data_IF_474568470357
#
_entry.id   IF_474568470357
#
_cell.length_a   1.000
_cell.length_b   1.000
_cell.length_c   1.000
_cell.angle_alpha   90.00
_cell.angle_beta   90.00
_cell.angle_gamma   90.00
#
_symmetry.space_group_name_H-M   'P 1'
#
loop_
_entity.id
_entity.type
_entity.pdbx_description
1 polymer ?
#
# COMPACT_ATOMS: atom_id res chain seq x y z
N UNK A 1 6.87 7.40 -12.57
CA UNK A 1 5.46 6.47 -12.75
C UNK A 1 4.76 7.26 -11.42
N UNK A 2 3.80 7.39 -11.21
CA UNK A 2 3.07 8.05 -10.01
C UNK A 2 2.75 6.91 -8.97
N UNK A 3 2.55 7.16 -7.50
CA UNK A 3 2.51 6.21 -6.57
C UNK A 3 1.44 5.22 -6.48
N UNK A 4 0.40 5.79 -6.87
CA UNK A 4 -0.67 4.66 -7.57
C UNK A 4 -0.29 3.27 -8.29
N UNK A 5 0.31 4.41 -9.27
CA UNK A 5 0.88 3.04 -10.72
C UNK A 5 1.92 1.90 -10.05
N UNK A 6 3.08 2.76 -9.12
CA UNK A 6 4.04 2.02 -9.17
C UNK A 6 3.50 1.17 -8.00
N UNK A 7 2.93 1.60 -6.37
CA UNK A 7 2.23 0.47 -5.60
C UNK A 7 1.58 -0.61 -6.49
N UNK A 8 0.48 -0.25 -7.40
CA UNK A 8 -0.50 -1.18 -8.00
C UNK A 8 0.56 -2.29 -9.12
N UNK A 9 1.27 -1.82 -9.49
CA UNK A 9 2.22 -2.38 -10.39
C UNK A 9 3.21 -3.45 -9.42
N UNK A 10 3.63 -3.54 -8.29
CA UNK A 10 4.52 -4.08 -7.58
C UNK A 10 3.72 -5.54 -7.01
N UNK A 11 2.14 -5.35 -6.55
CA UNK A 11 1.15 -6.20 -6.35
C UNK A 11 0.99 -7.02 -7.72
N UNK A 12 0.85 -6.65 -8.46
CA UNK A 12 0.37 -7.47 -9.93
C UNK A 12 1.29 -8.22 -10.03
N UNK A 13 2.54 -7.67 -10.33
CA UNK A 13 3.52 -8.15 -10.29
C UNK A 13 3.88 -9.80 -9.30
N UNK A 14 3.75 -9.58 -7.67
CA UNK A 14 3.26 -10.88 -7.37
C UNK A 14 2.27 -11.53 -7.16
N UNK A 15 1.47 -11.07 -8.33
CA UNK A 15 -0.01 -11.69 -8.06
C UNK A 15 -1.29 -11.80 -6.64
N UNK A 16 -0.73 -10.31 -6.39
CA UNK A 16 -1.85 -10.15 -5.12
C UNK A 16 -2.97 -8.98 -5.77
N UNK A 17 -3.94 -9.88 -5.65
CA UNK A 17 -5.44 -9.43 -5.81
C UNK A 17 -5.86 -7.74 -4.85
N UNK A 18 -5.97 -6.57 -5.75
CA UNK A 18 -6.33 -5.48 -4.58
C UNK A 18 -7.93 -5.74 -4.42
N UNK A 19 -8.84 -5.18 -3.70
CA UNK A 19 -10.15 -5.10 -3.37
C UNK A 19 -10.63 -3.37 -3.29
N UNK A 20 -9.80 -2.86 -2.45
CA UNK A 20 -10.29 -1.28 -2.17
C UNK A 20 -8.62 -0.36 -2.72
N UNK A 21 -8.59 0.53 -2.82
CA UNK A 21 -7.50 1.46 -2.70
C UNK A 21 -8.15 3.05 -2.28
N UNK A 22 -7.85 3.47 -1.90
CA UNK A 22 -7.89 4.92 -0.81
C UNK A 22 -6.72 5.66 -1.21
N UNK A 23 -6.03 6.74 -2.08
CA UNK A 23 -5.59 7.64 -2.53
C UNK A 23 -5.53 8.82 -1.97
N UNK A 24 -4.94 9.47 -1.13
CA UNK A 24 -4.80 10.71 -1.31
C UNK A 24 -3.81 11.73 -1.41
N UNK A 25 -4.37 13.65 -2.10
CA UNK A 25 -3.22 13.60 -2.83
C UNK A 25 -2.01 14.34 -2.34
N UNK A 26 -0.49 13.95 -1.99
CA UNK A 26 0.15 14.42 -0.98
C UNK A 26 0.28 15.87 -1.62
N UNK A 27 0.12 16.70 -2.22
CA UNK A 27 0.22 17.86 -2.60
C UNK A 27 -1.04 18.95 -1.68
N UNK A 28 -1.96 18.30 -1.41
CA UNK A 28 -2.65 17.99 -0.43
C UNK A 28 -2.82 17.85 1.32
N UNK A 29 -1.77 17.53 1.28
CA UNK A 29 -1.78 17.17 2.78
C UNK A 29 -0.54 16.35 2.82
N UNK A 30 0.64 16.98 4.00
CA UNK A 30 2.04 16.18 4.41
C UNK A 30 1.56 15.13 5.14
N UNK A 31 0.49 14.56 5.72
CA UNK A 31 0.02 13.32 6.02
C UNK A 31 -0.72 12.00 5.34
N UNK A 32 -0.58 12.73 3.68
CA UNK A 32 -1.56 11.66 2.84
C UNK A 32 -0.74 10.47 3.07
N UNK A 33 -2.10 9.28 2.98
CA UNK A 33 -1.66 8.11 2.90
C UNK A 33 -2.37 7.36 1.78
N UNK A 34 -1.42 6.38 1.52
CA UNK A 34 -2.05 5.23 0.21
C UNK A 34 -2.76 4.41 1.47
N UNK A 35 -4.21 3.61 1.25
CA UNK A 35 -4.65 2.35 1.86
C UNK A 35 -5.10 1.73 1.10
N UNK A 36 -5.01 0.51 1.33
CA UNK A 36 -5.00 -0.85 0.06
C UNK A 36 -5.52 -1.89 0.75
N UNK A 37 -6.36 -2.40 0.63
CA UNK A 37 -7.29 -3.79 1.04
C UNK A 37 -7.04 -4.79 -0.20
N UNK A 38 -6.31 -6.07 0.05
CA UNK A 38 -5.57 -7.33 -0.59
C UNK A 38 -6.52 -8.05 -0.27
N UNK A 39 -6.48 -9.03 -0.96
CA UNK A 39 -7.20 -10.63 -0.58
C UNK A 39 -6.35 -11.21 0.06
N UNK A 40 -4.45 -11.24 -0.17
CA UNK A 40 -4.03 -12.21 0.20
C UNK A 40 -3.25 -11.44 1.39
N UNK A 41 -2.35 -11.99 2.61
CA UNK A 41 -0.87 -11.29 3.66
C UNK A 41 -0.20 -10.79 2.01
N UNK A 42 0.78 -9.08 2.41
CA UNK A 42 1.70 -8.78 1.55
C UNK A 42 2.78 -9.83 2.64
N UNK A 43 3.58 -10.09 1.44
CA UNK A 43 4.78 -10.58 1.97
C UNK A 43 5.94 -9.56 2.44
N UNK A 44 6.34 -9.07 3.71
CA UNK A 44 7.54 -8.37 4.29
C UNK A 44 8.22 -8.03 3.31
N UNK A 45 9.13 -8.73 2.67
CA UNK A 45 9.81 -8.26 1.30
C UNK A 45 9.57 -6.81 0.53
N UNK A 46 8.05 -6.44 0.42
CA UNK A 46 7.72 -6.00 -0.47
C UNK A 46 7.72 -4.58 0.17
N UNK A 47 7.85 -4.51 1.53
CA UNK A 47 7.71 -3.14 2.64
C UNK A 47 8.82 -2.12 1.71
N UNK A 48 10.11 -2.57 1.61
CA UNK A 48 11.01 -2.04 1.12
C UNK A 48 11.18 -1.30 -0.35
N UNK A 49 10.44 -2.11 -0.80
CA UNK A 49 9.81 -1.86 -2.57
C UNK A 49 8.65 -0.49 -2.55
N UNK A 50 7.53 -0.72 -1.58
CA UNK A 50 7.00 0.28 -1.16
C UNK A 50 7.30 1.83 -0.67
N UNK A 51 8.30 1.38 -0.03
CA UNK A 51 9.02 2.77 0.61
C UNK A 51 9.68 3.77 -0.22
N UNK A 52 10.00 2.93 -1.33
CA UNK A 52 10.73 3.79 -2.06
C UNK A 52 10.09 4.50 -3.48
N UNK A 53 8.73 4.44 -2.97
CA UNK A 53 7.47 4.96 -4.05
C UNK A 53 6.91 6.53 -3.20
N UNK A 54 6.78 5.55 -1.82
CA UNK A 54 5.88 6.49 -1.07
C UNK A 54 6.03 6.47 0.55
N UNK A 55 6.50 6.97 1.32
CA UNK A 55 6.84 7.08 2.88
C UNK A 55 5.51 6.38 3.35
N UNK A 56 3.91 6.74 3.13
CA UNK A 56 3.48 6.34 4.12
C UNK A 56 2.15 5.41 3.51
N UNK A 57 2.51 4.03 3.08
CA UNK A 57 1.67 3.22 2.64
C UNK A 57 1.03 2.49 3.95
N UNK A 58 -0.05 2.08 3.89
CA UNK A 58 -1.68 1.43 4.74
C UNK A 58 -1.75 0.27 3.69
N UNK A 59 -2.29 -1.27 4.56
CA UNK A 59 -2.17 -2.06 3.75
C UNK A 59 -3.07 -2.95 5.02
N UNK A 60 -4.33 -3.40 4.33
CA UNK A 60 -4.92 -4.36 5.31
C UNK A 60 -5.10 -5.88 4.47
N UNK A 61 -5.30 -6.78 5.17
CA UNK A 61 -5.35 -7.96 4.59
C UNK A 61 -6.66 -8.24 5.08
N UNK A 62 -7.52 -9.39 4.47
CA UNK A 62 -8.82 -10.12 4.69
C UNK A 62 -9.12 -10.93 5.96
N UNK A 63 -7.78 -11.44 6.23
CA UNK A 63 -7.84 -12.44 7.46
C UNK A 63 -7.84 -11.74 8.87
N UNK A 64 -7.30 -10.19 8.88
CA UNK A 64 -6.91 -9.70 9.49
C UNK A 64 -6.96 -8.02 9.72
N UNK A 65 -8.18 -7.49 10.18
CA UNK A 65 -8.46 -5.83 10.41
C UNK A 65 -7.81 -5.57 10.88
N UNK A 66 -7.01 -5.84 11.66
CA UNK A 66 -5.99 -5.40 12.60
C UNK A 66 -4.32 -5.60 12.41
N UNK A 67 -3.72 -5.18 11.55
CA UNK A 67 -2.37 -4.45 11.18
C UNK A 67 -2.33 -3.10 10.85
N UNK A 68 -2.32 -2.14 11.46
CA UNK A 68 -1.71 -1.02 11.58
C UNK A 68 -0.27 -1.01 10.99
N UNK A 69 0.22 -1.23 9.84
CA UNK A 69 1.65 -1.05 9.36
C UNK A 69 1.77 0.50 9.53
N UNK A 70 2.31 0.95 10.99
CA UNK A 70 2.55 2.46 10.61
C UNK A 70 4.08 2.19 10.48
N UNK A 71 4.86 2.87 9.27
CA UNK A 71 5.93 3.05 9.19
C UNK A 71 6.24 4.42 9.20
N UNK A 72 6.99 4.77 10.66
CA UNK A 72 7.21 6.06 11.61
C UNK A 72 8.52 6.48 11.16
#
# INVERSE_FOLDING_TARGET
VGIVAGITSILAREGISIRYILAEDPELSVESKLTIVTNTKIPGKLVDEFLKIFNKVVIYNRINFIFNVRIT
#
